data_IF_572563088455
#
_entry.id   IF_572563088455
#
_cell.length_a   1.000
_cell.length_b   1.000
_cell.length_c   1.000
_cell.angle_alpha   90.00
_cell.angle_beta   90.00
_cell.angle_gamma   90.00
#
_symmetry.space_group_name_H-M   'P 1'
#
loop_
_entity.id
_entity.type
_entity.pdbx_description
1 polymer ?
#
# COMPACT_ATOMS: atom_id res chain seq x y z
N UNK A 1 9.93 4.51 -5.94
CA UNK A 1 8.91 3.73 -5.41
C UNK A 1 8.44 3.89 -4.29
N UNK A 2 6.94 3.56 -3.77
CA UNK A 2 6.39 4.16 -2.55
C UNK A 2 5.85 2.22 -2.46
N UNK A 3 5.85 1.97 -0.62
CA UNK A 3 5.72 0.45 -0.45
C UNK A 3 4.64 0.19 0.55
N UNK A 4 3.74 -0.24 0.80
CA UNK A 4 2.51 0.09 1.96
C UNK A 4 2.21 -1.11 1.74
N UNK A 5 2.27 -1.24 3.24
CA UNK A 5 1.56 -2.25 4.39
C UNK A 5 -0.12 -2.12 4.53
N UNK A 6 -0.63 -2.58 4.34
CA UNK A 6 -1.95 -1.76 4.06
C UNK A 6 -3.50 -2.70 4.32
N UNK A 7 -4.41 -2.52 5.05
CA UNK A 7 -5.74 -3.19 5.08
C UNK A 7 -6.99 -2.64 4.84
N UNK A 8 -7.64 -3.43 4.57
CA UNK A 8 -9.10 -2.99 4.16
C UNK A 8 -9.90 -3.19 5.20
N UNK A 9 -10.69 -1.71 5.21
CA UNK A 9 -11.63 -1.40 7.23
C UNK A 9 -13.25 -0.92 6.52
N UNK A 10 -13.97 -0.99 7.15
CA UNK A 10 -15.21 -0.24 7.21
C UNK A 10 -15.56 1.32 8.39
N UNK A 11 -15.61 2.30 7.67
CA UNK A 11 -15.67 3.28 8.91
C UNK A 11 -17.24 2.84 9.60
N UNK A 12 -17.47 3.88 10.74
CA UNK A 12 -18.44 4.48 11.46
C UNK A 12 -20.19 4.25 10.80
N UNK A 13 -19.49 4.99 9.77
CA UNK A 13 -21.25 4.67 8.72
C UNK A 13 -21.23 3.43 7.68
N UNK A 14 -20.44 2.37 8.29
CA UNK A 14 -20.22 1.19 7.24
C UNK A 14 -19.24 1.45 5.55
N UNK A 15 -18.92 2.59 5.57
CA UNK A 15 -18.54 2.98 4.50
C UNK A 15 -17.00 2.25 4.20
N UNK A 16 -16.13 1.60 3.12
CA UNK A 16 -15.46 0.62 2.79
C UNK A 16 -14.14 2.01 2.29
N UNK A 17 -13.15 1.34 2.95
CA UNK A 17 -11.82 2.24 2.90
C UNK A 17 -10.45 1.07 3.18
N UNK A 18 -9.36 2.07 3.00
CA UNK A 18 -8.13 1.42 3.34
C UNK A 18 -7.44 2.42 4.63
N UNK A 19 -6.73 1.17 5.54
CA UNK A 19 -5.97 1.42 6.55
C UNK A 19 -4.52 1.44 6.04
N UNK A 20 -3.47 2.38 6.85
CA UNK A 20 -2.14 1.87 6.38
C UNK A 20 -1.55 1.71 7.74
N UNK A 21 -0.54 0.64 7.66
CA UNK A 21 0.02 0.04 9.12
C UNK A 21 1.56 0.99 9.07
N UNK A 22 1.98 1.18 7.61
CA UNK A 22 3.20 1.32 7.20
C UNK A 22 2.70 2.32 5.85
N UNK A 23 4.09 3.15 5.32
CA UNK A 23 4.02 3.61 4.20
C UNK A 23 5.99 3.87 4.00
N UNK A 24 6.12 2.67 2.98
CA UNK A 24 8.23 2.98 2.91
C UNK A 24 7.79 4.21 1.28
N UNK A 25 8.90 5.37 2.14
CA UNK A 25 9.31 6.40 1.13
C UNK A 25 10.93 6.78 0.95
N UNK A 26 11.66 6.97 0.26
CA UNK A 26 13.09 7.41 -0.25
C UNK A 26 12.82 9.00 0.00
N UNK A 27 11.77 10.00 -0.10
CA UNK A 27 11.61 11.16 -0.21
C UNK A 27 11.56 11.73 1.03
N UNK A 28 12.31 12.11 1.94
CA UNK A 28 12.84 12.57 3.19
C UNK A 28 11.49 13.58 3.70
N UNK A 29 11.16 15.08 2.49
CA UNK A 29 10.43 15.86 2.92
C UNK A 29 9.24 15.30 2.98
N UNK A 30 8.95 14.81 1.94
CA UNK A 30 7.61 13.81 2.20
C UNK A 30 7.06 12.95 3.21
N UNK A 31 8.21 12.41 3.34
CA UNK A 31 8.18 11.10 5.19
C UNK A 31 7.34 12.63 5.94
N UNK A 32 8.45 13.55 6.12
CA UNK A 32 8.60 14.72 7.05
C UNK A 32 6.78 15.06 6.98
N UNK A 33 6.62 15.64 6.14
CA UNK A 33 5.26 16.49 5.85
C UNK A 33 3.61 15.51 6.03
N UNK A 34 4.25 14.29 5.68
CA UNK A 34 2.69 13.20 6.21
C UNK A 34 2.66 12.89 7.39
N UNK A 35 4.15 12.03 8.23
CA UNK A 35 4.14 12.28 9.16
C UNK A 35 3.58 12.86 10.53
N UNK A 36 3.12 14.63 9.64
CA UNK A 36 2.75 16.04 10.70
C UNK A 36 1.69 15.94 10.14
N UNK A 37 0.97 14.40 9.55
CA UNK A 37 -0.63 14.25 9.71
C UNK A 37 -1.14 12.85 10.39
N UNK A 38 -0.18 12.56 11.32
CA UNK A 38 -0.35 11.35 11.48
C UNK A 38 -0.13 9.91 10.80
N UNK A 39 0.43 10.15 9.38
CA UNK A 39 0.67 8.97 8.67
C UNK A 39 1.76 8.25 8.98
N UNK A 40 1.84 6.94 8.96
CA UNK A 40 2.68 6.18 9.50
C UNK A 40 3.84 5.83 7.96
N UNK A 41 4.31 6.55 7.75
CA UNK A 41 5.26 7.33 6.84
C UNK A 41 6.41 6.52 7.06
N UNK A 42 7.40 5.87 6.50
CA UNK A 42 9.11 5.46 7.15
C UNK A 42 9.84 5.52 6.31
N UNK A 43 11.03 6.41 6.66
CA UNK A 43 12.12 7.05 5.58
C UNK A 43 12.86 5.53 5.84
N UNK A 44 12.99 5.42 4.17
CA UNK A 44 13.62 3.89 3.54
C UNK A 44 14.00 4.55 2.03
N UNK A 45 15.05 3.63 2.26
CA UNK A 45 15.84 3.43 0.79
C UNK A 45 14.46 2.72 -0.16
N UNK A 46 14.27 2.84 -1.07
CA UNK A 46 13.17 2.36 -2.12
C UNK A 46 13.52 2.18 -3.28
N UNK A 47 13.75 0.81 -3.65
CA UNK A 47 13.97 0.70 -4.90
C UNK A 47 13.06 -0.19 -5.85
N UNK A 48 12.84 -0.14 -7.26
CA UNK A 48 12.03 -0.98 -8.43
C UNK A 48 13.24 -0.78 -9.36
N UNK A 49 13.22 -2.14 -10.01
CA UNK A 49 14.06 -2.40 -10.90
C UNK A 49 13.26 -3.49 -12.00
N UNK A 50 12.88 -2.77 -13.05
CA UNK A 50 11.67 -3.33 -14.04
C UNK A 50 12.40 -3.56 -15.43
N UNK A 51 11.34 -5.41 -15.51
CA UNK A 51 12.21 -5.68 -16.64
C UNK A 51 10.61 -5.83 -17.51
N UNK A 52 10.79 -7.04 -19.03
CA UNK A 52 9.53 -6.91 -20.11
C UNK A 52 8.59 -7.83 -18.76
N UNK A 53 8.96 -8.64 -18.43
CA UNK A 53 7.58 -9.67 -17.27
C UNK A 53 8.00 -9.37 -15.88
N UNK A 54 9.20 -9.17 -15.30
CA UNK A 54 9.67 -8.81 -14.67
C UNK A 54 9.86 -7.94 -13.41
N UNK A 55 9.56 -7.45 -11.78
CA UNK A 55 9.58 -6.74 -11.77
C UNK A 55 10.01 -6.95 -10.39
N UNK A 56 10.82 -6.32 -9.18
CA UNK A 56 11.85 -6.59 -8.26
C UNK A 56 11.63 -5.01 -7.33
N UNK A 57 11.10 -5.51 -6.21
CA UNK A 57 10.74 -4.40 -5.27
C UNK A 57 11.88 -4.52 -4.28
N UNK A 58 12.83 -3.30 -3.39
CA UNK A 58 13.84 -3.83 -2.39
C UNK A 58 13.36 -2.16 -1.68
N UNK A 59 13.06 -2.01 -0.41
CA UNK A 59 13.31 -1.26 0.82
C UNK A 59 13.63 -1.95 1.83
N UNK A 60 14.39 -0.57 2.66
CA UNK A 60 14.92 -0.88 3.66
C UNK A 60 15.34 0.69 4.34
N UNK A 61 14.38 0.81 5.43
CA UNK A 61 14.12 2.00 6.38
C UNK A 61 15.20 2.10 7.55
N UNK A 62 15.72 3.52 6.82
CA UNK A 62 16.88 4.03 7.72
C UNK A 62 16.68 3.95 9.19
N UNK A 63 17.63 3.68 10.06
CA UNK A 63 17.96 3.62 11.42
C UNK A 63 17.24 2.11 11.82
N UNK A 64 16.57 1.36 11.56
CA UNK A 64 15.89 0.28 11.46
C UNK A 64 16.55 -1.10 11.34
N UNK A 65 16.83 -0.66 9.52
CA UNK A 65 17.40 -1.58 8.71
C UNK A 65 15.99 -2.60 8.49
N UNK A 66 15.13 -2.34 8.96
CA UNK A 66 13.71 -3.20 8.34
C UNK A 66 13.45 -3.05 6.89
N UNK A 67 12.91 -4.15 6.40
CA UNK A 67 12.30 -3.60 5.12
C UNK A 67 11.88 -4.65 4.53
N UNK A 68 11.45 -5.04 2.72
CA UNK A 68 11.21 -5.92 2.12
C UNK A 68 11.64 -6.76 1.23
N UNK A 69 11.52 -7.59 0.29
CA UNK A 69 12.29 -7.97 -0.92
C UNK A 69 11.27 -8.69 -1.51
N UNK A 70 11.20 -8.26 -3.05
CA UNK A 70 10.16 -8.78 -4.15
C UNK A 70 9.93 -9.32 -5.32
N UNK A 71 9.92 -10.18 -5.68
CA UNK A 71 10.53 -10.65 -7.00
C UNK A 71 8.64 -10.96 -7.50
N UNK A 72 8.33 -10.14 -8.50
CA UNK A 72 7.21 -10.27 -9.20
C UNK A 72 7.45 -10.78 -10.77
N UNK A 73 6.55 -11.31 -11.25
CA UNK A 73 6.39 -11.89 -12.80
C UNK A 73 4.72 -11.73 -12.84
N UNK A 74 4.74 -10.96 -13.92
CA UNK A 74 3.68 -10.43 -14.43
C UNK A 74 2.84 -11.54 -15.50
N UNK A 75 2.06 -11.47 -15.37
CA UNK A 75 1.17 -12.63 -16.51
C UNK A 75 -0.22 -11.80 -16.89
N UNK A 76 -0.89 -12.14 -17.53
CA UNK A 76 -2.12 -11.79 -18.15
C UNK A 76 -2.68 -11.09 -17.23
N UNK A 77 -3.91 -9.80 -18.67
CA UNK A 77 -5.03 -9.23 -17.95
C UNK A 77 -5.47 -10.25 -17.26
N UNK A 78 -6.57 -9.31 -16.11
CA UNK A 78 -7.42 -9.85 -14.96
C UNK A 78 -8.88 -9.13 -15.59
N UNK A 79 -9.69 -9.77 -16.07
CA UNK A 79 -11.29 -9.26 -16.24
C UNK A 79 -11.38 -8.66 -15.09
N UNK A 80 -12.31 -7.45 -14.58
CA UNK A 80 -12.76 -7.60 -13.76
C UNK A 80 -13.80 -8.11 -13.06
N UNK A 81 -13.35 -8.70 -12.13
CA UNK A 81 -14.33 -9.41 -11.11
C UNK A 81 -14.64 -8.85 -9.86
N UNK A 82 -15.47 -9.29 -8.71
CA UNK A 82 -16.03 -8.72 -7.89
C UNK A 82 -14.69 -8.61 -6.50
N UNK A 83 -13.88 -9.57 -6.57
CA UNK A 83 -12.62 -9.22 -5.58
C UNK A 83 -11.63 -8.18 -6.15
N UNK A 84 -11.48 -8.37 -7.58
CA UNK A 84 -10.57 -7.52 -8.35
C UNK A 84 -11.39 -5.92 -8.38
N UNK A 85 -12.27 -5.57 -8.01
CA UNK A 85 -13.06 -4.71 -7.53
C UNK A 85 -12.85 -4.24 -6.05
N UNK A 86 -13.39 -5.24 -5.33
CA UNK A 86 -12.91 -5.40 -4.05
C UNK A 86 -11.15 -4.79 -3.45
N UNK A 87 -10.49 -5.46 -4.65
CA UNK A 87 -9.04 -4.89 -3.86
C UNK A 87 -8.57 -3.63 -4.24
N UNK A 88 -9.36 -3.07 -5.36
CA UNK A 88 -8.36 -1.97 -6.29
C UNK A 88 -9.65 -0.65 -5.97
N UNK A 89 -10.84 -0.74 -5.89
CA UNK A 89 -11.97 -0.03 -5.98
C UNK A 89 -12.16 0.64 -4.08
N UNK A 90 -11.17 1.27 -3.72
CA UNK A 90 -10.64 2.28 -2.84
C UNK A 90 -10.98 3.83 -2.62
N UNK A 91 -11.85 4.20 -2.16
CA UNK A 91 -12.38 5.94 -2.25
C UNK A 91 -12.21 6.49 -1.58
N UNK A 92 -11.89 5.68 0.00
CA UNK A 92 -11.66 6.21 0.89
C UNK A 92 -10.33 5.51 1.98
N UNK A 93 -9.39 6.75 2.64
CA UNK A 93 -8.30 6.34 3.35
C UNK A 93 -8.63 6.50 4.82
N UNK A 94 -8.86 5.27 5.84
CA UNK A 94 -8.96 6.09 7.25
C UNK A 94 -7.66 6.65 8.12
N UNK A 95 -7.68 7.63 8.89
CA UNK A 95 -6.62 7.40 9.83
C UNK A 95 -6.83 8.49 11.00
N UNK A 96 -5.83 8.16 12.08
CA UNK A 96 -6.17 8.78 13.40
C UNK A 96 -5.13 9.47 13.39
N UNK A 97 -5.98 10.96 13.61
CA UNK A 97 -5.12 12.63 13.84
C UNK A 97 -5.38 13.00 15.20
N UNK A 98 -4.48 12.67 16.00
CA UNK A 98 -4.54 12.59 17.59
C UNK A 98 -5.37 11.64 18.12
N UNK A 99 -6.85 11.73 18.60
CA UNK A 99 -7.69 11.08 19.33
C UNK A 99 -8.83 10.36 18.38
N UNK A 100 -8.74 11.60 17.19
CA UNK A 100 -10.02 11.51 16.16
C UNK A 100 -10.14 10.54 14.90
N UNK A 101 -10.82 9.88 14.45
CA UNK A 101 -10.55 9.40 13.21
C UNK A 101 -11.20 9.98 11.84
N UNK A 102 -10.40 10.02 11.02
CA UNK A 102 -10.69 10.84 10.27
C UNK A 102 -10.34 10.07 8.43
N UNK A 103 -11.06 10.32 7.25
CA UNK A 103 -11.36 9.79 6.48
C UNK A 103 -10.77 10.83 5.30
N UNK A 104 -10.38 10.33 4.36
CA UNK A 104 -9.45 11.38 3.05
C UNK A 104 -10.22 10.58 1.76
N UNK A 105 -10.79 11.43 1.00
CA UNK A 105 -10.90 10.59 -0.29
C UNK A 105 -9.93 10.84 -1.20
N UNK A 106 -10.32 9.13 -1.86
CA UNK A 106 -8.48 8.83 -2.82
C UNK A 106 -9.35 8.52 -4.03
N UNK A 107 -9.37 9.42 -5.25
CA UNK A 107 -9.82 9.31 -6.76
C UNK A 107 -8.79 8.65 -7.55
N UNK A 108 -9.74 7.95 -8.38
CA UNK A 108 -8.70 7.29 -9.43
C UNK A 108 -9.43 6.45 -10.46
N UNK A 109 -8.62 6.11 -11.74
CA UNK A 109 -9.66 5.82 -12.48
C UNK A 109 -9.32 3.91 -12.00
N UNK A 110 -10.45 2.71 -12.98
CA UNK A 110 -10.09 1.38 -12.78
C UNK A 110 -8.78 1.50 -13.06
N UNK A 111 -8.33 0.35 -12.21
CA UNK A 111 -6.51 -0.21 -12.61
C UNK A 111 -6.70 -1.31 -13.48
N UNK A 112 -6.29 -0.75 -14.96
CA UNK A 112 -5.99 -1.74 -15.28
C UNK A 112 -5.23 -2.94 -14.69
N UNK A 113 -5.41 -4.63 -14.33
CA UNK A 113 -5.23 -5.36 -13.27
C UNK A 113 -4.64 -6.43 -14.21
N UNK A 114 -3.55 -6.98 -13.92
CA UNK A 114 -2.59 -8.44 -14.82
C UNK A 114 -2.49 -9.03 -13.67
N UNK A 115 -2.74 -10.25 -13.88
CA UNK A 115 -2.62 -11.20 -12.60
C UNK A 115 -1.04 -11.57 -12.86
N UNK A 116 -0.49 -11.89 -11.45
CA UNK A 116 1.28 -12.12 -10.89
C UNK A 116 1.65 -12.80 -10.07
N UNK A 117 2.61 -13.44 -10.00
CA UNK A 117 2.99 -14.09 -8.99
C UNK A 117 4.42 -13.73 -8.30
N UNK A 118 4.30 -13.85 -7.15
CA UNK A 118 5.63 -12.79 -6.50
C UNK A 118 6.15 -13.95 -5.43
N UNK A 119 7.73 -13.84 -5.07
CA UNK A 119 8.14 -14.20 -4.12
C UNK A 119 8.57 -12.93 -2.87
N UNK A 120 8.22 -13.34 -1.90
CA UNK A 120 7.88 -12.00 -1.41
C UNK A 120 8.57 -12.34 0.10
N UNK A 121 9.47 -11.57 0.78
CA UNK A 121 10.19 -11.63 2.05
C UNK A 121 9.71 -10.30 2.59
N UNK A 122 9.20 -10.03 3.69
CA UNK A 122 8.64 -8.99 4.46
C UNK A 122 7.92 -9.35 5.66
N UNK A 123 8.76 -10.52 6.15
CA UNK A 123 8.03 -10.73 7.91
C UNK A 123 8.09 -9.69 9.29
N UNK A 124 9.18 -9.19 8.71
CA UNK A 124 9.79 -8.05 9.95
C UNK A 124 8.88 -6.73 9.82
N UNK A 125 8.23 -6.30 8.93
CA UNK A 125 7.12 -5.59 8.48
C UNK A 125 5.88 -5.54 8.93
N UNK A 126 5.49 -7.38 8.76
CA UNK A 126 4.30 -7.48 9.58
C UNK A 126 3.98 -7.65 11.01
N UNK A 127 5.59 -7.84 11.71
CA UNK A 127 5.99 -7.92 12.95
C UNK A 127 5.99 -6.46 13.67
N UNK A 128 5.99 -5.42 12.73
CA UNK A 128 6.39 -4.39 13.15
C UNK A 128 5.39 -3.32 13.34
N UNK A 129 3.86 -3.69 12.59
CA UNK A 129 3.11 -3.84 12.13
C UNK A 129 2.11 -4.34 13.43
N UNK A 130 2.73 -4.89 14.22
CA UNK A 130 1.89 -5.77 15.11
C UNK A 130 1.01 -7.21 14.70
N UNK A 131 0.93 -7.52 13.58
CA UNK A 131 1.09 -8.62 12.72
C UNK A 131 1.29 -9.79 12.04
N UNK A 132 1.05 -10.87 12.57
CA UNK A 132 1.89 -12.24 12.28
C UNK A 132 2.09 -11.82 10.89
N UNK A 133 3.11 -12.64 10.87
CA UNK A 133 3.83 -13.34 9.28
C UNK A 133 2.46 -13.87 8.91
N UNK A 134 2.24 -13.88 6.90
CA UNK A 134 1.28 -14.76 6.91
C UNK A 134 1.81 -15.94 6.46
N UNK A 135 0.79 -16.83 6.64
CA UNK A 135 0.94 -17.95 6.17
C UNK A 135 0.83 -19.07 4.99
N UNK A 136 -0.13 -18.20 3.88
CA UNK A 136 -0.94 -18.18 2.72
C UNK A 136 0.13 -18.03 1.67
N UNK A 137 -0.26 -18.36 0.40
CA UNK A 137 0.29 -17.79 -0.49
C UNK A 137 -0.26 -16.76 -0.77
N UNK A 138 0.83 -15.47 -1.16
CA UNK A 138 -0.26 -14.17 -1.37
C UNK A 138 -0.88 -14.54 -2.87
N UNK A 139 -2.05 -13.73 -2.80
CA UNK A 139 -2.90 -13.24 -4.30
C UNK A 139 -2.16 -11.56 -5.18
N UNK A 140 -1.41 -11.83 -5.90
CA UNK A 140 -1.08 -11.13 -6.65
C UNK A 140 -1.20 -10.15 -7.82
N UNK A 141 -1.82 -9.58 -7.64
CA UNK A 141 -1.55 -8.31 -9.45
C UNK A 141 -1.30 -7.59 -8.99
N UNK A 142 -0.80 -6.66 -10.56
CA UNK A 142 0.22 -5.45 -10.99
C UNK A 142 -1.09 -4.90 -12.04
N UNK A 143 -0.40 -3.89 -12.04
CA UNK A 143 -0.83 -2.60 -12.92
C UNK A 143 -0.03 -1.68 -12.95
N UNK A 144 0.49 -1.45 -14.47
CA UNK A 144 1.16 -0.35 -14.75
C UNK A 144 0.66 1.30 -13.91
N UNK A 145 -0.51 1.29 -13.11
CA UNK A 145 -0.86 2.27 -12.34
C UNK A 145 -1.84 2.94 -12.91
N UNK A 146 -2.70 3.93 -12.61
CA UNK A 146 -3.08 5.19 -12.91
C UNK A 146 -2.98 6.48 -12.12
N UNK A 147 -3.83 7.81 -12.35
CA UNK A 147 -3.41 8.66 -11.74
C UNK A 147 -4.38 8.56 -9.98
N UNK A 148 -3.66 9.26 -9.55
CA UNK A 148 -4.13 8.83 -8.21
C UNK A 148 -4.34 10.46 -7.23
N UNK A 149 -5.41 11.09 -7.15
CA UNK A 149 -5.82 12.36 -5.98
C UNK A 149 -6.23 12.10 -4.63
N UNK A 150 -5.60 12.49 -4.18
CA UNK A 150 -6.01 12.81 -2.70
C UNK A 150 -6.63 14.19 -2.08
N UNK A 151 -7.57 13.93 -1.75
CA UNK A 151 -8.30 15.33 -1.60
C UNK A 151 -8.45 15.39 0.06
N UNK A 152 -8.57 16.60 0.57
CA UNK A 152 -8.68 17.36 1.98
C UNK A 152 -9.19 16.25 2.63
N UNK A 153 -8.72 16.06 4.00
CA UNK A 153 -8.82 14.94 5.01
C UNK A 153 -10.07 15.43 5.90
N UNK A 154 -11.27 14.58 5.84
CA UNK A 154 -12.29 15.12 6.75
C UNK A 154 -13.10 14.32 8.21
N UNK A 155 -13.35 14.78 9.05
CA UNK A 155 -13.90 13.71 10.27
C UNK A 155 -14.21 12.42 9.65
N UNK A 156 -14.45 11.22 9.90
CA UNK A 156 -15.21 10.23 9.65
C UNK A 156 -16.77 10.10 10.74
#
# INVERSE_FOLDING_TARGET
VEVNLRTYVRGPDGTGGIWFFSLECARLPVVLALRALSLPYQWARAEVATGPARIAYRTRRYGTGLGMRAAVRVGEPVETDPLAVFLTARWWAYTLWGQRLWRVPVEHEPWPLRRATARVAAGDLFHAAGLPAPWVEPLVHFSPGVHVRVGAPQPA
#
